data_IF_646861167798
#
_entry.id   IF_646861167798
#
_cell.length_a   1.000
_cell.length_b   1.000
_cell.length_c   1.000
_cell.angle_alpha   90.00
_cell.angle_beta   90.00
_cell.angle_gamma   90.00
#
_symmetry.space_group_name_H-M   'P 1'
#
loop_
_entity.id
_entity.type
_entity.pdbx_description
1 polymer ?
#
# COMPACT_ATOMS: atom_id res chain seq x y z
N UNK A 1 4.99 8.15 -7.79
CA UNK A 1 4.44 8.35 -5.94
C UNK A 1 2.97 8.04 -5.73
N UNK A 2 3.54 7.77 -4.31
CA UNK A 2 1.60 6.74 -3.97
C UNK A 2 0.97 7.64 -3.83
N UNK A 3 -0.21 8.09 -4.12
CA UNK A 3 -0.95 9.76 -3.93
C UNK A 3 -1.99 8.99 -3.15
N UNK A 4 -2.73 7.88 -3.23
CA UNK A 4 -4.06 7.19 -2.53
C UNK A 4 -3.96 5.82 -2.40
N UNK A 5 -4.49 5.49 -1.36
CA UNK A 5 -4.84 4.42 -1.22
C UNK A 5 -5.84 4.04 -0.85
N UNK A 6 -6.99 2.73 -1.36
CA UNK A 6 -8.40 2.46 -1.06
C UNK A 6 -8.10 0.88 -0.39
N UNK A 7 -9.04 0.11 0.70
CA UNK A 7 -8.70 -0.60 1.12
C UNK A 7 -10.07 -0.96 1.74
N UNK A 8 -10.40 -2.45 1.51
CA UNK A 8 -11.85 -2.72 1.75
C UNK A 8 -11.06 -4.82 2.18
N UNK A 9 -12.22 -4.89 3.64
CA UNK A 9 -12.22 -6.22 4.25
C UNK A 9 -10.47 -6.56 4.42
N UNK A 10 -9.79 -5.92 4.58
CA UNK A 10 -8.50 -6.84 5.17
C UNK A 10 -7.96 -6.55 6.71
N UNK A 11 -7.73 -7.74 7.11
CA UNK A 11 -7.16 -7.87 8.57
C UNK A 11 -7.99 -6.52 9.27
N UNK A 12 -9.30 -7.02 9.51
CA UNK A 12 -10.05 -5.85 10.70
C UNK A 12 -10.15 -4.59 9.77
N UNK A 13 -9.32 -4.15 9.23
CA UNK A 13 -9.81 -3.03 8.43
C UNK A 13 -11.13 -3.85 7.03
N UNK A 14 -12.45 -2.79 8.13
CA UNK A 14 -13.37 -2.62 6.91
C UNK A 14 -13.40 -1.60 5.61
N UNK A 15 -13.25 -0.83 5.87
CA UNK A 15 -13.11 0.30 4.76
C UNK A 15 -11.81 1.50 5.18
N UNK A 16 -11.30 1.51 4.80
CA UNK A 16 -10.50 2.60 4.59
C UNK A 16 -9.87 3.47 3.32
N UNK A 17 -9.55 4.73 3.55
CA UNK A 17 -9.16 5.46 2.74
C UNK A 17 -8.44 6.89 3.05
N UNK A 18 -6.73 6.86 2.47
CA UNK A 18 -5.70 7.89 2.71
C UNK A 18 -5.78 8.09 1.34
N UNK A 19 -5.62 9.51 1.31
CA UNK A 19 -5.58 10.42 0.24
C UNK A 19 -4.64 11.13 0.20
N UNK A 20 -4.03 11.93 -0.26
CA UNK A 20 -3.38 13.20 -0.47
C UNK A 20 -1.94 13.01 0.89
N UNK A 21 -0.96 11.70 -0.21
CA UNK A 21 0.03 11.38 1.11
C UNK A 21 0.99 12.06 0.69
N UNK A 22 1.66 12.47 1.47
CA UNK A 22 3.15 13.45 1.71
C UNK A 22 4.24 12.42 1.16
N UNK A 23 5.81 13.36 1.78
CA UNK A 23 6.93 13.18 1.56
C UNK A 23 7.50 12.24 3.19
N UNK A 24 6.18 12.27 3.84
CA UNK A 24 6.56 12.00 5.70
C UNK A 24 4.89 12.24 6.01
N UNK A 25 4.49 10.83 6.29
CA UNK A 25 3.42 10.59 6.63
C UNK A 25 2.88 9.94 8.26
N UNK A 26 2.37 10.39 8.92
CA UNK A 26 2.90 10.11 10.90
C UNK A 26 0.97 9.16 11.00
N UNK A 27 1.25 7.97 11.52
CA UNK A 27 -0.26 7.39 11.57
C UNK A 27 -0.43 6.93 12.85
N UNK A 28 -0.85 8.06 13.75
CA UNK A 28 -1.37 7.90 15.43
C UNK A 28 -2.64 7.08 15.77
N UNK A 29 -2.44 6.36 16.47
CA UNK A 29 -3.94 5.58 17.26
C UNK A 29 -3.04 4.46 18.50
N UNK A 30 -4.70 4.22 18.49
CA UNK A 30 -4.80 2.95 19.93
C UNK A 30 -3.79 1.63 19.37
N UNK A 31 -3.15 0.65 20.07
CA UNK A 31 -2.67 -0.84 20.10
C UNK A 31 -3.92 -1.34 19.02
N UNK A 32 -3.44 -1.85 18.27
CA UNK A 32 -4.53 -2.58 17.58
C UNK A 32 -5.46 -2.23 16.56
N UNK A 33 -5.80 -0.41 16.66
CA UNK A 33 -6.56 0.16 15.73
C UNK A 33 -5.89 -0.30 14.02
N UNK A 34 -5.32 -1.29 13.51
CA UNK A 34 -4.88 -1.37 12.10
C UNK A 34 -3.70 -0.30 11.70
N UNK A 35 -2.84 0.67 12.15
CA UNK A 35 -1.21 1.17 12.20
C UNK A 35 -0.45 0.20 10.82
N UNK A 36 -0.45 -1.09 12.02
CA UNK A 36 0.33 -1.74 11.16
C UNK A 36 -0.04 -2.37 9.90
N UNK A 37 -1.52 -2.86 10.08
CA UNK A 37 -2.26 -2.92 8.54
C UNK A 37 -2.17 -1.92 7.37
N UNK A 38 -2.03 -0.73 8.07
CA UNK A 38 -2.15 0.12 6.63
C UNK A 38 -0.66 0.39 6.36
N UNK A 39 0.25 -0.09 6.92
CA UNK A 39 1.81 0.01 6.75
C UNK A 39 2.01 -1.66 5.78
N UNK A 40 1.47 -2.63 5.93
CA UNK A 40 1.77 -3.90 5.46
C UNK A 40 0.73 -3.58 3.95
N UNK A 41 -0.35 -3.38 3.92
CA UNK A 41 -0.87 -2.88 2.72
C UNK A 41 -0.26 -2.26 1.58
N UNK A 42 0.98 -1.08 2.18
CA UNK A 42 1.84 0.01 1.67
C UNK A 42 3.13 -1.06 1.16
N UNK A 43 3.70 -1.76 1.65
CA UNK A 43 4.62 -2.84 1.53
C UNK A 43 3.87 -4.20 0.58
N UNK A 44 2.89 -4.30 0.63
CA UNK A 44 2.39 -5.33 -0.83
C UNK A 44 1.88 -4.69 -1.50
N UNK A 45 1.27 -3.58 -1.87
CA UNK A 45 1.38 -2.43 -3.16
C UNK A 45 2.80 -2.42 -3.82
N UNK A 46 3.62 -2.16 -3.22
CA UNK A 46 5.12 -1.90 -3.45
C UNK A 46 5.61 -3.09 -4.18
N UNK A 47 5.67 -4.09 -3.41
CA UNK A 47 6.45 -5.52 -3.99
C UNK A 47 5.07 -5.94 -5.02
N UNK A 48 3.90 -5.80 -5.29
CA UNK A 48 3.05 -6.21 -6.36
C UNK A 48 3.79 -5.32 -7.54
N UNK A 49 3.91 -3.81 -7.54
CA UNK A 49 4.35 -3.07 -8.61
C UNK A 49 5.93 -3.39 -8.87
N UNK A 50 6.55 -3.75 -8.01
CA UNK A 50 7.88 -4.47 -7.94
C UNK A 50 8.20 -5.81 -9.61
N UNK A 51 7.35 -6.30 -9.07
CA UNK A 51 6.88 -7.52 -9.99
C UNK A 51 6.57 -7.32 -11.40
N UNK A 52 5.34 -6.58 -11.15
CA UNK A 52 5.27 -6.27 -12.48
C UNK A 52 5.91 -5.50 -13.19
N UNK A 53 7.41 -4.71 -12.30
CA UNK A 53 8.01 -4.07 -13.54
C UNK A 53 9.16 -5.07 -14.00
N UNK A 54 9.62 -6.25 -13.33
CA UNK A 54 10.75 -7.66 -14.24
C UNK A 54 9.82 -7.58 -14.76
N UNK A 55 8.89 -8.45 -14.70
CA UNK A 55 7.79 -9.17 -15.98
C UNK A 55 7.84 -8.22 -17.24
N UNK A 56 7.55 -7.25 -17.20
CA UNK A 56 7.55 -6.33 -18.61
C UNK A 56 8.84 -5.80 -18.96
N UNK A 57 10.06 -5.75 -18.19
CA UNK A 57 11.66 -5.95 -18.67
C UNK A 57 12.04 -7.26 -19.64
N UNK A 58 11.12 -8.45 -18.78
CA UNK A 58 11.64 -9.56 -19.65
C UNK A 58 10.82 -9.41 -21.01
N UNK A 59 9.56 -9.06 -21.36
CA UNK A 59 9.04 -9.24 -21.92
C UNK A 59 9.15 -8.22 -23.39
N UNK A 60 9.61 -6.98 -23.05
CA UNK A 60 10.47 -6.01 -24.24
C UNK A 60 11.57 -6.20 -24.56
N UNK A 61 12.54 -7.49 -24.12
CA UNK A 61 13.62 -8.61 -24.68
C UNK A 61 13.76 -8.72 -25.48
N UNK A 62 12.64 -9.45 -25.77
CA UNK A 62 12.19 -10.15 -27.17
C UNK A 62 11.77 -9.39 -28.16
#
# INVERSE_FOLDING_TARGET
MLNNISVENFRGVKKAQIDDFKNINLFIGKNGCGKSTVLEIIFLLCSACEYCRIEKQVYKSV
#
